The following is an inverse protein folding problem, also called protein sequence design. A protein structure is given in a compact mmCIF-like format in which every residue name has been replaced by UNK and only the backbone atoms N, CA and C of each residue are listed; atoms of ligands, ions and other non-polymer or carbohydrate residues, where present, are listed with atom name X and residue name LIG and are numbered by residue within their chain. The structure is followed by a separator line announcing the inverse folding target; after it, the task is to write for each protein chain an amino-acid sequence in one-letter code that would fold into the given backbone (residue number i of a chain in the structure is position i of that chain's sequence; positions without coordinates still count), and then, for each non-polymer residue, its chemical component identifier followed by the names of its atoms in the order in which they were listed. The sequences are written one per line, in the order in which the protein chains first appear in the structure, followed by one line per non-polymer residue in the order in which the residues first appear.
data_IF_140327571961
#
_entry.id   IF_140327571961
#
_cell.length_a   1.000
_cell.length_b   1.000
_cell.length_c   1.000
_cell.angle_alpha   90.00
_cell.angle_beta   90.00
_cell.angle_gamma   90.00
#
_symmetry.space_group_name_H-M   'P 1'
#
loop_
_entity.id
_entity.type
_entity.pdbx_description
1 polymer ?
#
# COMPACT_ATOMS: atom_id res chain seq x y z
N UNK A 1 -10.10 -5.51 -17.88
CA UNK A 1 -10.52 -4.81 -17.57
C UNK A 1 -10.08 -4.32 -15.57
N UNK A 2 -9.12 -3.31 -15.82
CA UNK A 2 -8.76 -2.98 -14.08
C UNK A 2 -9.58 -2.75 -13.39
N UNK A 3 -9.27 -3.21 -12.19
CA UNK A 3 -10.59 -2.68 -10.65
C UNK A 3 -9.71 -2.29 -9.57
N UNK A 4 -10.37 -1.42 -9.14
CA UNK A 4 -9.85 -1.06 -7.43
C UNK A 4 -11.41 -1.38 -6.66
N UNK A 5 -10.48 -2.12 -5.70
CA UNK A 5 -11.57 -2.61 -4.85
C UNK A 5 -10.94 -1.96 -3.40
N UNK A 6 -11.78 -0.86 -2.73
CA UNK A 6 -11.64 -0.75 -1.51
C UNK A 6 -12.57 -0.88 -0.47
N UNK A 7 -12.33 -1.91 0.53
CA UNK A 7 -13.14 -2.63 1.70
C UNK A 7 -13.62 -1.28 2.65
N UNK A 8 -15.07 -0.72 3.07
CA UNK A 8 -15.20 -0.58 4.17
C UNK A 8 -14.97 -1.12 5.48
N UNK A 9 -13.96 -0.88 5.82
CA UNK A 9 -13.73 -1.75 7.17
C UNK A 9 -13.44 -0.39 8.22
N UNK A 10 -14.12 0.32 8.25
CA UNK A 10 -14.09 1.48 9.78
C UNK A 10 -12.53 2.17 9.46
N UNK A 11 -11.82 2.12 10.56
CA UNK A 11 -10.38 2.54 10.43
C UNK A 11 -9.75 1.94 10.43
N UNK A 12 -9.57 0.73 9.41
CA UNK A 12 -8.87 -0.29 8.76
C UNK A 12 -9.00 -0.28 7.34
N UNK A 13 -7.30 -1.22 6.87
CA UNK A 13 -7.42 -1.48 5.62
C UNK A 13 -7.19 -2.10 5.34
N UNK A 14 -7.61 -2.64 3.60
CA UNK A 14 -7.83 -3.28 2.59
C UNK A 14 -7.85 -3.04 1.09
N UNK A 15 -7.19 -2.94 0.38
CA UNK A 15 -7.49 -2.46 -0.73
C UNK A 15 -6.97 -3.63 -1.84
N UNK A 16 -7.08 -3.68 -2.53
CA UNK A 16 -7.30 -5.11 -3.81
C UNK A 16 -7.30 -4.24 -5.07
N UNK A 17 -6.18 -4.24 -5.76
CA UNK A 17 -5.66 -4.10 -6.99
C UNK A 17 -5.84 -5.30 -7.91
N UNK A 18 -6.53 -5.58 -9.08
CA UNK A 18 -6.91 -6.14 -10.00
C UNK A 18 -6.59 -5.89 -11.19
N UNK A 19 -5.51 -6.45 -12.07
CA UNK A 19 -5.51 -6.08 -13.48
C UNK A 19 -6.19 -6.88 -14.96
N UNK A 20 -6.31 -6.88 -15.81
CA UNK A 20 -6.64 -7.38 -17.05
C UNK A 20 -5.78 -8.47 -17.04
N UNK A 21 -4.35 -8.77 -17.20
CA UNK A 21 -4.17 -9.72 -17.36
C UNK A 21 -3.92 -11.21 -15.96
N UNK A 22 -4.72 -10.48 -15.27
CA UNK A 22 -5.28 -10.96 -14.03
C UNK A 22 -4.53 -11.46 -13.15
N UNK A 23 -3.28 -10.58 -12.89
CA UNK A 23 -2.71 -10.96 -11.88
C UNK A 23 -3.70 -9.58 -10.76
N UNK A 24 -3.51 -10.24 -8.79
CA UNK A 24 -3.99 -9.26 -7.98
C UNK A 24 -2.89 -8.52 -7.08
N UNK A 25 -3.19 -7.63 -7.00
CA UNK A 25 -2.54 -6.84 -5.57
C UNK A 25 -2.70 -6.49 -4.76
N UNK A 26 -2.57 -7.26 -3.29
CA UNK A 26 -3.80 -6.66 -2.40
C UNK A 26 -2.54 -6.02 -1.59
N UNK A 27 -3.33 -4.82 -1.24
CA UNK A 27 -3.00 -3.98 0.16
C UNK A 27 -3.03 -3.90 1.11
N UNK A 28 -2.88 -4.16 2.41
CA UNK A 28 -2.98 -4.37 3.79
C UNK A 28 -4.09 -5.78 3.65
N UNK A 29 -4.53 -6.21 5.02
CA UNK A 29 -5.87 -7.03 5.10
C UNK A 29 -6.01 -6.99 6.53
N UNK A 30 -7.20 -6.53 7.07
CA UNK A 30 -7.34 -6.52 8.37
C UNK A 30 -9.28 -6.74 8.14
N UNK A 31 -8.87 -7.99 8.66
CA UNK A 31 -10.34 -9.15 8.92
C UNK A 31 -10.55 -8.47 10.19
N UNK A 32 -11.51 -7.11 10.50
CA UNK A 32 -11.71 -6.62 11.69
C UNK A 32 -12.97 -6.67 11.93
N UNK A 33 -13.85 -7.04 10.99
CA UNK A 33 -15.60 -7.08 11.30
C UNK A 33 -15.61 -8.21 12.13
N UNK A 34 -16.72 -7.95 13.00
CA UNK A 34 -17.23 -8.41 13.86
C UNK A 34 -18.24 -9.69 13.41
N UNK A 35 -18.35 -10.57 13.31
CA UNK A 35 -18.64 -11.94 12.52
C UNK A 35 -20.17 -11.66 13.73
N UNK A 36 -20.53 -11.75 14.20
CA UNK A 36 -21.27 -11.80 15.90
C UNK A 36 -22.40 -10.96 15.98
N UNK A 37 -21.66 -9.68 15.31
CA UNK A 37 -23.03 -8.62 15.80
C UNK A 37 -23.35 -8.18 14.07
N UNK A 38 -24.66 -8.31 13.87
CA UNK A 38 -25.32 -7.86 12.69
C UNK A 38 -25.46 -6.80 12.60
N UNK A 39 -25.01 -5.82 13.61
CA UNK A 39 -25.13 -4.16 13.31
C UNK A 39 -24.33 -3.76 12.67
N UNK A 40 -22.66 -4.60 12.72
CA UNK A 40 -21.44 -4.16 12.24
C UNK A 40 -21.52 -4.20 10.85
N UNK A 41 -20.95 -3.02 10.05
CA UNK A 41 -21.17 -2.57 8.48
C UNK A 41 -20.07 -2.62 8.00
N UNK A 42 -18.93 -2.98 8.28
CA UNK A 42 -17.99 -3.24 8.32
C UNK A 42 -17.88 -4.77 7.16
N UNK A 43 -17.00 -4.27 6.02
CA UNK A 43 -17.18 -5.66 5.32
C UNK A 43 -16.41 -7.01 6.02
N UNK A 44 -17.07 -7.80 5.22
CA UNK A 44 -15.98 -9.36 5.88
C UNK A 44 -15.17 -9.69 4.96
N UNK A 45 -14.23 -8.88 4.90
CA UNK A 45 -13.03 -9.11 3.77
C UNK A 45 -12.64 -10.60 3.58
N UNK A 46 -12.41 -11.01 4.79
CA UNK A 46 -11.60 -12.55 4.40
C UNK A 46 -12.62 -13.33 3.26
N UNK A 47 -14.01 -13.60 3.81
CA UNK A 47 -15.31 -13.84 2.90
C UNK A 47 -15.60 -13.50 1.53
N UNK A 48 -15.23 -12.25 1.63
CA UNK A 48 -15.19 -11.47 0.21
C UNK A 48 -13.85 -11.61 -0.67
N UNK A 49 -12.99 -12.05 0.13
CA UNK A 49 -11.66 -11.98 -0.88
C UNK A 49 -11.74 -13.88 -1.06
N UNK A 50 -12.09 -14.29 0.11
CA UNK A 50 -12.24 -15.86 -1.06
C UNK A 50 -13.11 -15.90 -1.47
N UNK A 51 -14.36 -15.35 -1.66
CA UNK A 51 -15.10 -15.27 -2.83
C UNK A 51 -14.49 -14.99 -4.05
N UNK A 52 -14.11 -13.92 -4.11
CA UNK A 52 -13.20 -13.54 -5.26
C UNK A 52 -12.51 -14.40 -5.69
N UNK A 53 -11.32 -14.76 -4.67
CA UNK A 53 -10.43 -15.91 -5.40
C UNK A 53 -10.84 -17.40 -6.08
N UNK A 54 -11.93 -18.17 -5.12
CA UNK A 54 -12.65 -18.72 -5.50
C UNK A 54 -13.21 -18.86 -7.06
N UNK A 55 -13.80 -17.45 -7.09
CA UNK A 55 -14.64 -16.97 -8.43
C UNK A 55 -13.84 -16.78 -9.46
N UNK A 56 -12.52 -16.82 -9.39
CA UNK A 56 -11.21 -16.58 -10.39
C UNK A 56 -10.60 -18.13 -10.64
N UNK A 57 -10.70 -19.36 -9.65
CA UNK A 57 -10.22 -20.26 -9.80
C UNK A 57 -8.45 -19.86 -8.66
N UNK A 58 -8.30 -19.02 -8.65
CA UNK A 58 -6.78 -18.57 -7.78
C UNK A 58 -6.32 -18.61 -6.51
N UNK A 59 -5.44 -19.27 -5.84
CA UNK A 59 -5.18 -19.68 -4.79
C UNK A 59 -4.00 -18.63 -4.01
N UNK A 60 -3.22 -17.81 -5.05
CA UNK A 60 -1.81 -17.27 -5.22
C UNK A 60 -2.54 -15.44 -5.35
N UNK A 61 -1.77 -14.73 -4.22
CA UNK A 61 -1.71 -12.97 -4.74
C UNK A 61 -0.60 -12.95 -5.31
N UNK A 62 -0.33 -11.88 -6.42
CA UNK A 62 0.51 -11.86 -7.54
C UNK A 62 1.80 -11.06 -6.27
N UNK A 63 1.07 -9.69 -5.03
CA UNK A 63 1.64 -9.12 -4.75
C UNK A 63 0.71 -8.85 -3.30
N UNK A 64 1.39 -9.30 -1.89
CA UNK A 64 0.56 -8.84 -0.74
C UNK A 64 1.66 -7.64 0.06
N UNK A 65 1.07 -5.99 0.22
CA UNK A 65 1.75 -5.25 0.66
C UNK A 65 1.26 -5.35 2.29
N UNK A 66 2.23 -5.23 3.35
CA UNK A 66 1.53 -4.25 4.26
C UNK A 66 2.00 -2.54 4.48
N UNK A 67 1.50 -1.99 4.80
CA UNK A 67 1.96 -0.59 5.36
C UNK A 67 2.50 -0.62 6.09
N UNK A 68 2.27 -0.64 7.08
CA UNK A 68 2.90 -0.71 8.68
C UNK A 68 2.04 -1.97 9.34
N UNK A 69 2.66 -2.26 10.40
CA UNK A 69 1.98 -3.37 11.63
C UNK A 69 1.35 -3.07 12.84
N UNK A 70 0.41 -2.26 12.22
CA UNK A 70 -0.88 -1.76 13.19
C UNK A 70 -1.72 -2.78 13.00
N UNK A 71 -2.76 -3.53 14.10
CA UNK A 71 -3.21 -4.34 13.82
C UNK A 71 -4.76 -3.92 12.53
N UNK A 72 -5.34 -3.09 12.80
CA UNK A 72 -6.13 -2.53 11.50
C UNK A 72 -5.36 -2.39 9.72
N UNK A 73 -4.23 -3.12 9.87
CA UNK A 73 -3.53 -3.25 8.76
C UNK A 73 -3.40 -4.57 8.29
N UNK A 74 -3.28 -5.33 9.78
CA UNK A 74 -2.69 -6.76 10.05
C UNK A 74 -3.54 -8.00 10.07
N UNK A 75 -4.37 -7.50 10.66
CA UNK A 75 -5.70 -8.23 11.65
C UNK A 75 -6.26 -9.76 10.96
N UNK A 76 -6.00 -10.70 11.51
CA UNK A 76 -6.17 -12.28 10.63
C UNK A 76 -5.85 -12.69 9.39
N UNK A 77 -4.45 -11.78 9.24
CA UNK A 77 -3.36 -12.51 8.36
C UNK A 77 -2.46 -13.98 8.20
N UNK A 78 -2.80 -14.49 9.52
CA UNK A 78 -2.41 -15.75 10.31
C UNK A 78 -3.35 -16.97 10.08
N UNK A 79 -4.49 -16.35 9.76
CA UNK A 79 -5.89 -17.61 9.57
C UNK A 79 -5.72 -16.94 7.65
N UNK A 80 -5.98 -16.36 6.55
CA UNK A 80 -6.15 -15.86 5.14
C UNK A 80 -4.64 -16.30 4.73
N UNK A 81 -3.79 -16.07 5.02
CA UNK A 81 -2.47 -16.31 3.95
C UNK A 81 -1.77 -17.73 4.59
N UNK A 82 -0.92 -17.88 3.45
CA UNK A 82 0.21 -19.03 3.59
C UNK A 82 1.48 -18.31 3.74
N UNK A 83 2.09 -18.42 5.15
CA UNK A 83 3.19 -18.43 5.75
C UNK A 83 4.25 -19.34 5.18
N UNK A 84 5.33 -18.89 4.29
CA UNK A 84 6.69 -20.39 4.28
C UNK A 84 7.29 -20.57 5.11
N UNK A 85 7.37 -19.46 6.28
CA UNK A 85 8.15 -19.53 7.86
C UNK A 85 7.47 -20.35 8.30
N UNK A 86 5.90 -20.81 8.09
CA UNK A 86 5.20 -21.39 9.52
C UNK A 86 4.64 -22.50 8.98
N UNK A 87 5.16 -23.88 8.93
CA UNK A 87 4.46 -25.03 8.79
C UNK A 87 2.88 -24.93 9.49
N UNK A 88 2.63 -24.78 10.13
CA UNK A 88 1.47 -24.71 11.16
C UNK A 88 0.13 -23.74 10.17
N UNK A 89 0.71 -22.46 9.52
CA UNK A 89 0.00 -21.97 8.76
C UNK A 89 -0.03 -21.85 7.25
N UNK A 90 0.41 -22.96 6.78
CA UNK A 90 0.54 -23.76 5.69
C UNK A 90 -0.98 -24.53 5.45
N UNK A 91 -1.24 -24.67 4.08
CA UNK A 91 -2.05 -26.04 3.46
C UNK A 91 -3.25 -25.26 3.31
N UNK A 92 -4.79 -26.25 3.26
CA UNK A 92 -5.76 -26.19 2.66
C UNK A 92 -6.30 -24.00 3.18
N UNK A 93 -7.52 -24.00 2.21
CA UNK A 93 -7.44 -22.88 2.67
C UNK A 93 -7.12 -21.52 2.56
N UNK A 94 -6.02 -21.30 2.55
CA UNK A 94 -4.51 -19.76 2.72
C UNK A 94 -4.36 -20.06 1.80
N UNK A 95 -4.25 -18.51 1.44
CA UNK A 95 -3.56 -18.12 0.00
C UNK A 95 -2.14 -17.61 -0.04
N UNK A 96 -1.55 -17.95 -0.91
CA UNK A 96 -0.16 -18.23 -1.09
C UNK A 96 0.18 -16.68 -1.61
N UNK A 97 1.58 -16.14 -1.16
CA UNK A 97 1.99 -14.84 -1.77
C UNK A 97 2.97 -14.87 -2.01
N UNK A 98 3.13 -14.66 -3.35
CA UNK A 98 4.07 -14.72 -4.75
C UNK A 98 5.06 -13.61 -4.04
N UNK A 99 4.76 -12.78 -3.61
CA UNK A 99 5.93 -11.29 -3.22
C UNK A 99 5.59 -10.71 -2.36
N UNK A 100 6.36 -10.91 -1.49
CA UNK A 100 5.54 -9.85 -0.02
C UNK A 100 6.33 -8.67 -0.01
N UNK A 101 5.62 -7.44 0.47
CA UNK A 101 5.91 -6.11 0.70
C UNK A 101 5.97 -4.92 1.79
N UNK A 102 6.92 -5.15 1.99
CA UNK A 102 7.01 -4.29 3.34
C UNK A 102 8.10 -3.34 3.81
N UNK A 103 7.59 -2.19 4.80
CA UNK A 103 8.75 -1.06 5.15
C UNK A 103 9.91 -1.86 5.78
N UNK A 104 11.34 -1.13 5.72
CA UNK A 104 11.99 -1.94 6.30
C UNK A 104 11.74 -1.75 8.07
N UNK A 105 11.45 -0.80 8.58
CA UNK A 105 10.53 -0.81 10.09
C UNK A 105 9.78 -2.20 10.35
N UNK A 106 9.17 -3.18 9.65
CA UNK A 106 8.32 -3.88 10.26
C UNK A 106 9.81 -5.18 9.84
N UNK A 107 10.58 -4.88 9.11
CA UNK A 107 11.59 -6.25 9.59
C UNK A 107 12.61 -6.03 11.02
N UNK A 108 12.76 -4.62 10.99
CA UNK A 108 13.36 -3.89 12.39
C UNK A 108 12.84 -3.78 13.73
N UNK A 109 11.17 -3.52 13.14
CA UNK A 109 10.67 -3.54 14.54
C UNK A 109 10.79 -4.56 15.98
N UNK A 110 10.99 -4.25 17.04
CA UNK A 110 10.91 -4.89 18.23
C UNK A 110 9.33 -4.89 18.72
N UNK A 111 9.57 -6.12 19.21
CA UNK A 111 8.15 -6.37 20.43
C UNK A 111 7.04 -6.26 19.63
N UNK A 112 7.14 -6.45 18.13
CA UNK A 112 5.82 -6.63 17.57
C UNK A 112 5.27 -8.02 18.09
N UNK A 113 3.59 -7.59 18.41
CA UNK A 113 2.79 -8.54 18.85
C UNK A 113 1.81 -9.23 17.35
N UNK A 114 0.97 -10.56 17.63
CA UNK A 114 0.38 -10.42 17.00
C UNK A 114 0.51 -11.26 15.54
N UNK A 115 -0.58 -10.68 14.50
CA UNK A 115 -0.39 -10.76 13.07
C UNK A 115 1.03 -10.43 12.77
N UNK A 116 1.54 -8.62 13.35
CA UNK A 116 2.49 -8.43 12.82
C UNK A 116 3.81 -9.30 13.35
N UNK A 117 3.91 -9.64 14.29
CA UNK A 117 4.98 -10.91 14.84
C UNK A 117 4.96 -11.98 13.92
N UNK A 118 4.06 -12.13 13.13
CA UNK A 118 3.89 -13.79 12.25
C UNK A 118 4.54 -12.75 11.15
N UNK A 119 3.97 -11.74 10.33
CA UNK A 119 4.45 -10.94 9.15
C UNK A 119 6.23 -10.88 9.45
N UNK A 120 6.32 -10.25 10.34
CA UNK A 120 7.77 -9.55 10.44
C UNK A 120 8.47 -11.14 10.46
N UNK A 121 8.02 -12.12 10.99
CA UNK A 121 8.91 -13.54 10.86
C UNK A 121 8.84 -13.94 9.73
N UNK A 122 7.91 -13.70 8.91
CA UNK A 122 7.30 -14.61 7.37
C UNK A 122 9.00 -13.37 6.35
N UNK A 123 8.71 -11.82 6.88
CA UNK A 123 9.43 -11.35 6.12
C UNK A 123 11.00 -11.52 6.17
N UNK A 124 11.38 -11.41 7.36
CA UNK A 124 12.75 -12.41 7.72
C UNK A 124 12.96 -13.38 6.85
N UNK A 125 12.19 -14.45 7.16
CA UNK A 125 12.59 -15.57 6.77
C UNK A 125 12.67 -15.56 5.31
N UNK A 126 12.10 -14.74 4.62
CA UNK A 126 11.66 -14.54 2.81
C UNK A 126 12.88 -13.67 2.24
N UNK A 127 13.47 -12.78 3.58
CA UNK A 127 14.87 -12.12 3.08
C UNK A 127 16.02 -12.71 3.31
N UNK A 128 16.39 -13.27 4.30
CA UNK A 128 16.94 -14.34 4.91
C UNK A 128 17.49 -15.08 3.42
N UNK A 129 16.97 -16.13 3.26
CA UNK A 129 16.47 -16.84 2.10
C UNK A 129 16.62 -16.44 0.38
N UNK A 130 16.33 -14.63 0.85
CA UNK A 130 16.44 -13.98 -0.25
C UNK A 130 15.42 -14.17 -1.60
N UNK A 131 14.40 -14.35 -1.61
CA UNK A 131 13.17 -15.04 -2.21
C UNK A 131 11.68 -13.67 -1.89
N UNK A 132 10.74 -13.76 -2.75
CA UNK A 132 9.71 -13.55 -2.91
C UNK A 132 9.31 -12.06 -1.85
N UNK A 133 10.01 -11.29 -1.50
CA UNK A 133 10.15 -10.16 -0.74
C UNK A 133 10.65 -8.92 -1.61
N UNK A 134 9.90 -8.06 -1.26
CA UNK A 134 10.78 -6.57 -1.22
C UNK A 134 10.60 -5.95 -0.36
N UNK A 135 11.66 -5.14 0.60
CA UNK A 135 11.91 -4.62 1.18
C UNK A 135 11.67 -3.28 0.96
N UNK A 136 11.33 -2.28 1.44
CA UNK A 136 10.88 -0.42 1.18
C UNK A 136 12.32 0.25 2.41
N UNK A 137 12.99 1.08 1.49
CA UNK A 137 14.09 1.52 1.90
C UNK A 137 15.03 0.58 2.81
N UNK A 138 16.37 1.57 3.28
CA UNK A 138 17.68 1.14 3.33
C UNK A 138 17.88 1.65 4.96
N UNK A 139 17.17 1.90 5.92
CA UNK A 139 17.80 2.36 7.43
C UNK A 139 18.85 1.63 7.70
N UNK A 140 19.99 2.39 8.75
CA UNK A 140 20.95 2.05 9.31
C UNK A 140 20.26 0.39 10.23
N UNK A 141 19.41 0.62 10.70
CA UNK A 141 18.95 -0.62 11.62
C UNK A 141 18.75 -1.95 10.89
N UNK A 142 18.35 -1.39 9.58
CA UNK A 142 18.12 -2.70 8.39
C UNK A 142 19.55 -3.14 8.31
N UNK A 143 20.75 -2.51 8.08
CA UNK A 143 22.21 -2.91 8.00
C UNK A 143 22.72 -3.75 9.34
N UNK A 144 22.09 -3.21 10.53
CA UNK A 144 22.62 -3.87 11.79
C UNK A 144 22.00 -5.30 11.92
N UNK A 145 20.45 -5.58 11.33
CA UNK A 145 19.58 -6.56 11.56
C UNK A 145 20.39 -7.11 10.43
N UNK A 146 21.10 -7.28 9.51
CA UNK A 146 21.73 -7.71 8.25
C UNK A 146 22.55 -8.48 9.25
N UNK A 147 23.53 -7.78 9.32
CA UNK A 147 25.30 -8.15 10.18
C UNK A 147 24.65 -8.94 11.63
N UNK A 148 23.93 -8.73 12.07
CA UNK A 148 22.77 -9.92 13.11
C UNK A 148 23.08 -10.83 12.85
N UNK A 149 22.42 -11.54 11.59
CA UNK A 149 22.07 -12.62 11.02
C UNK A 149 22.98 -13.36 9.91
N UNK A 150 24.30 -12.28 9.67
CA UNK A 150 25.74 -12.77 9.06
C UNK A 150 25.75 -12.52 7.92
N UNK A 151 24.38 -12.09 7.18
CA UNK A 151 24.30 -11.71 5.51
C UNK A 151 24.75 -10.37 5.38
N UNK A 152 25.31 -10.20 4.35
CA UNK A 152 25.97 -8.90 4.07
C UNK A 152 24.76 -8.33 2.85
N UNK A 153 24.26 -7.12 3.46
CA UNK A 153 23.54 -5.75 2.77
C UNK A 153 23.26 -6.26 1.04
N UNK A 154 24.70 -6.01 0.79
CA UNK A 154 24.95 -6.19 -0.84
C UNK A 154 24.27 -7.44 -1.23
N UNK A 155 24.58 -8.56 -0.42
CA UNK A 155 24.20 -9.78 -1.16
C UNK A 155 22.41 -9.90 -1.38
N UNK A 156 21.83 -8.55 -0.79
CA UNK A 156 20.19 -8.78 -0.90
C UNK A 156 19.87 -7.62 -1.33
N UNK A 157 20.63 -6.74 -1.45
CA UNK A 157 20.34 -5.26 -2.44
C UNK A 157 19.33 -5.32 -3.43
N UNK A 158 19.37 -5.89 -4.63
CA UNK A 158 18.24 -6.47 -5.24
C UNK A 158 17.26 -6.64 -5.07
N UNK A 159 16.71 -7.09 -3.81
CA UNK A 159 15.19 -7.07 -2.79
C UNK A 159 14.56 -6.04 -1.95
N UNK A 160 15.69 -4.72 -1.96
CA UNK A 160 15.26 -3.66 -1.44
C UNK A 160 15.09 -2.57 -2.34
N UNK A 161 14.04 -1.81 -2.33
CA UNK A 161 13.76 -0.21 -3.07
C UNK A 161 13.85 0.77 -2.14
N UNK A 162 13.91 1.92 -2.60
CA UNK A 162 13.64 3.20 -1.83
C UNK A 162 13.23 4.02 -2.42
N UNK A 163 12.82 4.86 -1.57
CA UNK A 163 12.06 5.96 -2.01
C UNK A 163 12.51 6.52 -3.42
N UNK A 164 11.70 7.44 -4.09
CA UNK A 164 11.65 7.96 -5.71
C UNK A 164 12.32 6.54 -6.82
N UNK A 165 12.21 5.49 -6.59
CA UNK A 165 12.28 4.32 -7.21
C UNK A 165 10.74 3.68 -7.90
N UNK A 166 10.63 3.09 -9.29
CA UNK A 166 9.77 2.22 -9.20
C UNK A 166 10.20 1.11 -9.10
N UNK A 167 9.61 0.54 -7.93
CA UNK A 167 9.39 -0.90 -7.92
C UNK A 167 9.75 -2.08 -8.55
N UNK A 168 10.41 -3.18 -8.43
CA UNK A 168 10.69 -3.64 -10.02
C UNK A 168 9.30 -5.13 -9.64
N UNK A 169 8.88 -5.30 -11.01
CA UNK A 169 7.86 -6.36 -10.92
C UNK A 169 7.21 -5.93 -11.98
N UNK A 170 5.61 -5.82 -12.08
CA UNK A 170 4.81 -5.08 -12.69
C UNK A 170 5.33 -4.31 -13.18
N UNK A 171 5.52 -3.67 -14.80
CA UNK A 171 5.45 -2.69 -15.81
C UNK A 171 4.41 -1.93 -16.62
N UNK A 172 4.18 -1.27 -16.73
CA UNK A 172 3.57 -0.28 -17.74
C UNK A 172 3.38 -1.32 -19.21
N UNK A 173 4.66 -1.93 -19.40
CA UNK A 173 4.27 -2.85 -21.00
C UNK A 173 4.28 -4.18 -20.62
N UNK A 174 4.44 -4.94 -19.00
CA UNK A 174 4.33 -6.43 -19.30
C UNK A 174 3.02 -6.47 -18.38
N UNK A 175 2.64 -5.71 -17.57
CA UNK A 175 1.67 -5.83 -16.37
C UNK A 175 0.20 -5.02 -16.69
N UNK A 176 0.92 -3.76 -17.28
CA UNK A 176 -0.44 -2.76 -17.51
C UNK A 176 -0.54 -1.81 -16.27
N UNK A 177 0.50 -2.05 -14.99
CA UNK A 177 0.80 -1.56 -13.81
C UNK A 177 1.81 -0.75 -13.75
N UNK A 178 2.26 0.07 -13.08
CA UNK A 178 3.89 0.39 -12.21
C UNK A 178 3.37 0.89 -10.76
N UNK A 179 4.38 0.18 -9.99
CA UNK A 179 4.13 1.41 -8.54
C UNK A 179 5.66 1.96 -8.48
N UNK A 180 5.47 3.11 -8.05
CA UNK A 180 6.32 4.52 -7.63
C UNK A 180 6.48 4.47 -6.13
N UNK A 181 7.68 4.43 -6.05
CA UNK A 181 7.61 4.42 -3.97
C UNK A 181 7.74 5.73 -3.52
N UNK A 182 6.86 6.35 -2.81
CA UNK A 182 7.19 7.59 -1.76
C UNK A 182 7.89 7.11 -0.64
N UNK A 183 7.85 6.82 0.15
CA UNK A 183 8.14 6.45 1.20
C UNK A 183 7.90 4.64 1.65
N UNK A 184 8.91 4.66 2.78
CA UNK A 184 9.62 5.39 3.55
C UNK A 184 11.29 5.72 3.15
N UNK A 185 11.55 7.41 3.75
CA UNK A 185 12.86 7.79 3.00
C UNK A 185 13.78 6.83 4.30
N UNK A 186 15.21 6.77 3.65
CA UNK A 186 16.01 5.85 5.01
C UNK A 186 16.34 6.82 6.00
N UNK A 187 16.90 7.95 5.58
CA UNK A 187 17.52 8.84 6.62
C UNK A 187 16.51 8.91 7.52
N UNK A 188 15.12 9.29 7.62
CA UNK A 188 14.60 9.37 8.61
C UNK A 188 14.11 7.66 9.62
N UNK A 189 14.08 7.15 9.11
CA UNK A 189 14.36 5.87 10.38
C UNK A 189 15.66 5.95 10.81
N UNK A 190 16.48 6.40 10.73
CA UNK A 190 17.70 6.67 11.25
C UNK A 190 17.65 7.18 12.42
N UNK A 191 16.67 8.99 12.52
CA UNK A 191 16.83 9.54 13.44
C UNK A 191 15.93 8.95 14.64
N UNK A 192 15.03 8.30 14.41
CA UNK A 192 14.24 7.40 15.23
C UNK A 192 14.86 6.62 16.09
N UNK A 193 14.84 6.68 17.33
CA UNK A 193 15.55 5.35 18.27
C UNK A 193 14.01 4.12 18.33
N UNK A 194 12.73 4.78 18.27
CA UNK A 194 11.55 3.84 18.54
C UNK A 194 11.13 4.08 16.73
N UNK A 195 11.04 2.95 16.28
CA UNK A 195 9.84 2.84 15.10
C UNK A 195 8.51 3.45 15.37
N UNK A 196 8.28 4.76 14.67
CA UNK A 196 7.04 5.04 14.48
C UNK A 196 6.40 4.44 12.82
N UNK A 197 5.41 3.89 13.18
CA UNK A 197 5.24 2.75 12.11
C UNK A 197 4.19 3.89 11.55
N UNK A 198 3.86 5.01 11.23
CA UNK A 198 2.64 5.82 10.55
C UNK A 198 3.78 6.68 9.84
N UNK A 199 4.67 6.62 10.30
CA UNK A 199 5.71 8.20 9.68
C UNK A 199 6.71 6.89 9.16
N UNK A 200 6.94 5.86 9.08
CA UNK A 200 7.41 4.99 8.03
C UNK A 200 6.82 4.10 7.46
N UNK A 201 5.44 4.47 7.04
CA UNK A 201 4.54 3.62 6.34
C UNK A 201 4.99 3.48 4.77
N UNK A 202 4.64 2.22 4.21
CA UNK A 202 4.62 2.35 2.72
C UNK A 202 3.37 3.23 2.09
N UNK A 203 4.26 4.47 1.60
CA UNK A 203 3.50 4.98 0.74
C UNK A 203 3.79 5.10 -0.79
N UNK A 204 2.85 4.71 -2.10
CA UNK A 204 3.18 4.55 -2.96
C UNK A 204 2.14 5.35 -4.03
N UNK A 205 2.58 5.63 -5.18
CA UNK A 205 1.66 5.83 -6.28
C UNK A 205 1.47 4.33 -7.31
N UNK A 206 0.44 3.68 -7.85
CA UNK A 206 0.57 2.97 -8.69
C UNK A 206 -0.40 3.41 -9.90
N UNK A 207 0.75 3.57 -11.07
CA UNK A 207 -0.02 3.99 -12.08
C UNK A 207 -0.47 2.93 -13.04
N UNK A 208 -1.39 2.98 -13.89
CA UNK A 208 -1.75 2.10 -14.90
C UNK A 208 -2.09 2.64 -16.33
N UNK A 209 -2.02 1.85 -17.14
CA UNK A 209 -2.04 2.18 -18.81
C UNK A 209 -3.05 1.19 -19.31
N UNK A 210 -4.13 1.86 -19.69
CA UNK A 210 -5.15 0.99 -20.26
C UNK A 210 -5.84 2.08 -21.51
N UNK A 211 -5.22 1.05 -23.15
CA UNK A 211 -5.45 1.69 -24.32
C UNK A 211 -4.83 2.92 -24.33
N UNK A 212 -3.45 2.83 -24.17
CA UNK A 212 -3.03 4.42 -23.97
C UNK A 212 -3.05 5.86 -23.09
N UNK A 213 -4.34 4.95 -22.26
CA UNK A 213 -4.45 6.41 -21.31
C UNK A 213 -4.07 5.51 -19.83
N UNK A 214 -3.16 6.77 -19.19
CA UNK A 214 -2.90 6.55 -18.04
C UNK A 214 -4.05 7.13 -16.78
N UNK A 215 -3.87 6.04 -15.95
CA UNK A 215 -4.79 6.32 -14.65
C UNK A 215 -3.87 6.03 -13.53
N UNK A 216 -3.55 7.37 -12.32
CA UNK A 216 -2.83 7.29 -11.23
C UNK A 216 -3.72 7.15 -9.77
N UNK A 217 -3.50 6.11 -9.45
CA UNK A 217 -3.68 5.87 -7.66
C UNK A 217 -2.78 6.29 -6.83
N UNK A 218 -3.32 7.10 -5.72
CA UNK A 218 -2.07 7.71 -5.27
C UNK A 218 -2.28 6.57 -3.51
N UNK A 219 -1.45 6.30 -2.81
CA UNK A 219 -2.04 5.40 -1.67
C UNK A 219 -0.95 5.63 -0.77
N UNK A 220 -1.46 6.95 0.01
CA UNK A 220 -0.42 7.71 1.42
C UNK A 220 -0.86 6.99 2.40
N UNK A 221 -1.51 5.57 2.63
CA UNK A 221 -1.34 4.50 4.17
C UNK A 221 -2.12 5.53 5.22
N UNK A 222 -1.12 6.08 5.86
CA UNK A 222 -1.30 7.17 7.47
C UNK A 222 -0.29 7.82 7.79
N UNK A 223 -0.01 8.44 6.69
CA UNK A 223 0.99 9.78 6.62
C UNK A 223 0.35 10.33 7.37
N UNK A 224 0.99 11.32 8.81
CA UNK A 224 0.47 12.77 8.85
C UNK A 224 0.82 13.77 8.17
N UNK A 225 0.46 14.79 8.54
CA UNK A 225 0.79 16.32 7.41
C UNK A 225 2.20 16.83 7.26
N UNK A 226 3.04 16.39 8.37
CA UNK A 226 4.25 16.38 8.53
C UNK A 226 5.04 15.57 7.24
N UNK A 227 5.08 14.48 7.20
CA UNK A 227 5.36 13.54 6.11
C UNK A 227 4.59 13.40 5.11
N UNK A 228 3.48 13.96 4.96
CA UNK A 228 2.85 14.09 3.53
C UNK A 228 3.52 14.80 3.21
N UNK A 229 3.84 16.50 3.90
CA UNK A 229 4.52 17.89 3.16
C UNK A 229 6.18 16.92 2.30
N UNK A 230 6.59 16.39 3.45
CA UNK A 230 7.88 16.07 3.32
C UNK A 230 7.58 15.22 1.85
N UNK A 231 7.27 14.00 1.85
CA UNK A 231 6.72 13.28 0.10
C UNK A 231 6.39 14.01 -0.57
N UNK A 232 5.60 15.34 -0.63
CA UNK A 232 5.67 16.35 -1.53
C UNK A 232 6.70 17.52 -2.28
N UNK A 233 7.36 17.67 -1.34
CA UNK A 233 8.55 18.94 -0.95
C UNK A 233 9.55 17.42 -1.64
N UNK A 234 9.96 16.91 -1.11
CA UNK A 234 11.29 15.93 -1.77
C UNK A 234 11.01 15.21 -2.81
N UNK A 235 9.62 15.18 -3.38
CA UNK A 235 8.85 14.17 -4.80
C UNK A 235 9.35 15.60 -6.12
N UNK A 236 8.97 17.28 -5.75
CA UNK A 236 9.04 18.26 -6.01
C UNK A 236 10.68 18.53 -6.71
N UNK A 237 11.13 18.45 -5.35
CA UNK A 237 12.48 19.11 -5.28
C UNK A 237 13.60 17.93 -6.64
N UNK A 238 13.23 17.02 -6.55
CA UNK A 238 13.97 15.88 -7.47
C UNK A 238 12.75 15.99 -9.15
N UNK A 239 11.69 17.43 -9.21
CA UNK A 239 11.69 16.97 -10.27
C UNK A 239 10.16 15.96 -10.67
N UNK A 240 10.18 15.53 -10.01
CA UNK A 240 9.23 13.89 -9.94
C UNK A 240 7.49 14.40 -9.61
N UNK A 241 6.86 16.16 -9.88
CA UNK A 241 5.86 16.05 -10.31
C UNK A 241 4.78 15.31 -10.59
N UNK A 242 5.16 14.83 -11.50
CA UNK A 242 4.43 13.54 -12.36
C UNK A 242 3.98 12.78 -11.10
N UNK A 243 4.67 12.24 -10.65
CA UNK A 243 5.05 11.24 -9.33
C UNK A 243 3.46 11.23 -8.17
N UNK A 244 2.99 12.44 -8.04
CA UNK A 244 2.13 13.16 -7.05
C UNK A 244 1.05 13.01 -7.99
N UNK A 245 0.85 12.86 -9.25
CA UNK A 245 -0.27 13.15 -10.06
C UNK A 245 -1.35 12.12 -9.16
N UNK A 246 -2.69 12.09 -9.09
CA UNK A 246 -3.53 10.93 -9.05
C UNK A 246 -5.07 11.63 -9.68
N UNK A 247 -5.52 10.27 -10.36
CA UNK A 247 -6.71 10.19 -10.82
C UNK A 247 -8.05 9.51 -9.37
N UNK A 248 -7.37 8.88 -8.68
CA UNK A 248 -7.52 8.43 -6.84
C UNK A 248 -7.04 8.91 -6.23
N UNK A 249 -7.51 8.77 -5.06
CA UNK A 249 -6.31 9.33 -3.89
C UNK A 249 -7.35 8.74 -2.63
N UNK A 250 -6.74 7.97 -2.44
CA UNK A 250 -6.30 7.21 -0.99
C UNK A 250 -5.32 7.73 0.37
N UNK A 251 -6.89 8.90 0.87
CA UNK A 251 -6.08 9.31 1.85
C UNK A 251 -6.12 8.92 3.20
N UNK A 252 -5.20 9.52 3.75
CA UNK A 252 -5.06 8.63 5.26
C UNK A 252 -5.81 8.24 6.40
N UNK A 253 -6.13 7.28 7.29
CA UNK A 253 -7.36 6.86 7.61
C UNK A 253 -6.89 7.17 9.19
N UNK A 254 -6.07 7.10 9.79
CA UNK A 254 -5.82 6.75 11.24
C UNK A 254 -5.62 8.51 11.67
N UNK A 255 -5.12 9.14 10.66
CA UNK A 255 -4.67 10.52 11.15
C UNK A 255 -5.46 11.52 10.08
N UNK A 256 -6.70 11.34 9.77
CA UNK A 256 -7.46 12.13 8.65
C UNK A 256 -7.40 13.28 9.35
N UNK A 257 -7.72 14.17 10.35
CA UNK A 257 -7.69 14.97 11.01
C UNK A 257 -6.25 15.51 10.83
N UNK A 258 -5.06 15.15 11.00
CA UNK A 258 -3.81 15.52 11.27
C UNK A 258 -3.21 15.46 9.85
N UNK A 259 -3.66 14.68 9.03
CA UNK A 259 -2.97 14.55 7.75
C UNK A 259 -2.72 15.61 6.67
N UNK A 260 -3.85 17.06 7.44
CA UNK A 260 -3.85 18.06 6.61
C UNK A 260 -2.91 19.78 7.21
N UNK A 261 -2.42 19.18 8.38
CA UNK A 261 -2.20 20.14 9.33
C UNK A 261 -1.71 19.76 10.80
N UNK A 262 -0.84 20.48 11.54
CA UNK A 262 -0.47 19.89 12.95
C UNK A 262 -1.97 20.48 14.12
N UNK A 263 -2.40 21.19 13.49
CA UNK A 263 -3.12 22.35 14.12
C UNK A 263 -4.72 21.48 13.59
N UNK A 264 -6.13 21.01 14.36
CA UNK A 264 -6.79 20.20 13.75
C UNK A 264 -8.11 21.58 14.04
N UNK A 265 -8.72 22.27 12.88
CA UNK A 265 -9.87 23.32 13.01
C UNK A 265 -11.38 22.56 13.31
N UNK A 266 -11.85 23.47 14.26
CA UNK A 266 -13.53 23.41 14.43
C UNK A 266 -14.24 22.49 14.12
N UNK A 267 -14.14 22.72 12.60
CA UNK A 267 -15.06 22.26 11.51
C UNK A 267 -14.41 22.15 9.87
N UNK A 268 -12.75 22.75 10.04
CA UNK A 268 -12.18 22.22 8.92
C UNK A 268 -10.85 22.98 9.20
N UNK A 269 -10.27 21.71 8.61
CA UNK A 269 -8.70 21.75 9.04
C UNK A 269 -7.87 22.48 7.67
N UNK A 270 -7.29 23.65 7.87
CA UNK A 270 -6.32 24.30 6.85
C UNK A 270 -5.05 23.45 6.36
N UNK A 271 -5.23 23.21 5.21
CA UNK A 271 -3.73 22.05 4.72
C UNK A 271 -3.02 22.93 4.98
N UNK A 272 -1.37 22.82 4.51
CA UNK A 272 -0.34 22.93 4.70
C UNK A 272 -0.56 23.71 3.45
N UNK A 273 0.63 24.73 2.66
CA UNK A 273 0.67 24.99 1.29
C UNK A 273 0.66 23.39 0.32
N UNK A 274 2.32 22.77 0.56
CA UNK A 274 2.55 21.60 0.07
C UNK A 274 0.98 20.82 0.33
N UNK A 275 0.10 20.41 1.04
CA UNK A 275 -0.99 19.26 0.88
C UNK A 275 -1.97 19.83 0.22
N UNK A 276 -2.06 21.49 0.20
CA UNK A 276 -3.23 22.39 -0.59
C UNK A 276 -2.90 22.20 -1.93
N UNK A 277 -1.73 22.36 -2.85
CA UNK A 277 -0.90 21.87 -3.84
C UNK A 277 -1.10 20.73 -4.28
N UNK A 278 -1.14 19.78 -3.32
CA UNK A 278 -1.17 18.09 -3.90
C UNK A 278 -2.65 18.01 -4.41
N UNK A 279 -3.78 18.69 -3.10
CA UNK A 279 -5.23 18.44 -3.36
C UNK A 279 -6.16 19.28 -4.21
N UNK A 280 -5.55 20.42 -4.40
CA UNK A 280 -6.00 21.84 -4.96
C UNK A 280 -5.56 21.73 -6.35
N UNK A 281 -4.32 21.02 -6.96
CA UNK A 281 -4.00 21.39 -8.03
C UNK A 281 -4.11 20.61 -9.03
N UNK A 282 -5.62 19.88 -9.14
CA UNK A 282 -6.40 18.95 -10.08
C UNK A 282 -6.09 19.36 -11.90
N UNK A 283 -6.10 21.41 -11.91
CA UNK A 283 -5.75 21.13 -13.05
C UNK A 283 -4.42 21.29 -13.73
N UNK A 284 -3.15 21.78 -12.65
CA UNK A 284 -1.58 21.66 -13.12
C UNK A 284 -1.39 20.72 -13.21
N UNK A 285 -1.69 19.52 -12.92
CA UNK A 285 -2.01 17.99 -13.38
C UNK A 285 -1.74 17.96 -14.75
N UNK A 286 -3.03 18.43 -15.26
CA UNK A 286 -3.72 18.39 -17.03
C UNK A 286 -2.72 19.24 -17.79
N UNK A 287 -1.75 20.60 -17.13
CA UNK A 287 -1.08 21.09 -17.95
C UNK A 287 0.45 20.37 -18.14
N UNK A 288 0.45 19.95 -17.27
CA UNK A 288 1.91 18.70 -16.88
C UNK A 288 1.84 17.47 -18.50
N UNK A 289 0.25 16.76 -18.36
CA UNK A 289 0.16 15.82 -19.44
C UNK A 289 0.26 16.68 -20.88
N UNK A 290 -0.37 17.99 -20.88
CA UNK A 290 -0.29 18.36 -22.33
C UNK A 290 1.02 19.02 -22.63
N UNK A 291 2.00 19.70 -21.92
CA UNK A 291 3.35 19.17 -22.50
C UNK A 291 4.14 18.14 -23.26
N UNK A 292 3.59 17.15 -22.80
CA UNK A 292 4.04 15.43 -23.60
C UNK A 292 3.28 15.32 -24.49
N UNK A 293 2.90 15.70 -25.23
CA UNK A 293 2.26 15.83 -26.68
C UNK A 293 0.96 15.76 -26.99
N UNK A 294 0.55 16.69 -27.99
CA UNK A 294 -1.08 16.93 -28.31
C UNK A 294 -2.02 17.17 -27.63
N UNK A 295 -2.64 18.44 -27.45
CA UNK A 295 -4.27 18.52 -27.48
C UNK A 295 -5.06 17.68 -27.81
N UNK A 296 -5.49 17.04 -26.18
CA UNK A 296 -7.01 16.20 -26.19
C UNK A 296 -7.52 16.90 -24.89
N UNK A 297 -9.00 17.53 -25.48
CA UNK A 297 -10.00 18.18 -24.33
C UNK A 297 -9.90 16.72 -23.61
N UNK A 298 -9.79 16.30 -21.72
CA UNK A 298 -10.00 15.42 -21.34
C UNK A 298 -11.56 15.68 -20.93
N UNK A 299 -12.53 14.66 -21.73
CA UNK A 299 -13.89 14.03 -20.36
C UNK A 299 -12.38 13.08 -19.30
N UNK A 300 -13.42 13.21 -18.22
CA UNK A 300 -12.51 12.23 -17.16
C UNK A 300 -13.12 10.95 -17.26
N UNK A 301 -12.72 10.11 -18.28
CA UNK A 301 -13.60 8.78 -18.44
C UNK A 301 -12.19 7.57 -17.76
N UNK A 302 -12.63 7.49 -16.73
CA UNK A 302 -11.31 6.80 -15.80
C UNK A 302 -11.66 5.25 -16.62
N UNK A 303 -10.45 4.54 -17.16
CA UNK A 303 -11.26 3.37 -17.93
C UNK A 303 -10.99 1.98 -16.48
N UNK A 304 -10.92 2.63 -15.53
CA UNK A 304 -10.72 1.54 -14.36
C UNK A 304 -11.70 2.31 -13.24
N UNK A 305 -12.41 0.25 -13.20
CA UNK A 305 -13.94 0.07 -12.62
C UNK A 305 -13.43 0.40 -10.81
N UNK A 306 -14.11 1.68 -10.57
CA UNK A 306 -14.12 1.86 -8.80
C UNK A 306 -15.40 0.85 -8.60
N UNK A 307 -14.70 -0.01 -7.55
CA UNK A 307 -15.62 -0.80 -6.48
C UNK A 307 -15.63 -0.39 -5.30
N UNK A 308 -16.46 0.32 -4.58
CA UNK A 308 -16.73 -0.22 -2.72
C UNK A 308 -17.99 -1.10 -2.84
N UNK A 309 -16.92 -2.39 -1.80
CA UNK A 309 -17.55 -3.22 -1.97
C UNK A 309 -18.67 -2.82 -1.06
N UNK A 310 -20.31 -3.05 -1.04
CA UNK A 310 -21.61 -2.76 0.05
C UNK A 310 -21.71 -4.45 -0.03
N UNK A 311 -22.33 -5.15 1.16
CA UNK A 311 -23.02 -6.17 1.13
C UNK A 311 -24.26 -5.69 1.50
N UNK A 312 -25.02 -5.46 0.42
CA UNK A 312 -26.60 -5.87 0.98
C UNK A 312 -27.18 -6.58 0.88
N UNK A 313 -27.64 -7.16 2.25
CA UNK A 313 -28.25 -8.45 2.61
C UNK A 313 -29.55 -7.50 2.74
N UNK A 314 -30.57 -8.31 1.68
CA UNK A 314 -32.17 -8.68 1.85
C UNK A 314 -33.03 -7.27 2.30
N UNK A 315 -33.49 -6.78 1.51
CA UNK A 315 -34.80 -6.18 1.80
C UNK A 315 -35.97 -7.35 0.51
N UNK A 316 -36.63 -8.22 1.18
CA UNK A 316 -37.64 -8.36 1.03
C UNK A 316 -39.10 -7.73 1.87
N UNK A 317 -39.97 -7.37 0.68
CA UNK A 317 -40.95 -6.73 1.36
C UNK A 317 -41.11 -6.57 3.02
#
# INVERSE_FOLDING_TARGET
MHKLTFFPLGNADTTLISVENGQDFLFDFANVADPDNPADKRAKVDAELRNYMKSRGKDTFEIVGFTHGDSDHTKGSDEFFHFDRFPSLQGNGRFKIKELWVPAGMIVEKNSEDDARLLRQEARHRLREGYGIRVFSRPQQLADWFESEGISIESRSHLITDAGQIAPGPTLQSGGVEFFVHSPFGHRQDEETVIDRNENCFAFQARFSVDGILTDLLMLSDVEWEFLTAIIDITRNHQHDDRLHWDVCKIPHHCSAFSLNAEKGKTKTTPTDSIDWLYGNRENFQQVKQHNHRTFRPRITTKIKLTKSFSVSGWSQ
#
